data_IF_000058379327
#
_entry.id   IF_000058379327
#
_cell.length_a   1.000
_cell.length_b   1.000
_cell.length_c   1.000
_cell.angle_alpha   90.00
_cell.angle_beta   90.00
_cell.angle_gamma   90.00
#
_symmetry.space_group_name_H-M   'P 1'
#
loop_
_entity.id
_entity.type
_entity.pdbx_description
1 polymer ?
#
# COMPACT_ATOMS: atom_id res chain seq x y z
N UNK A 1 -5.78 18.68 4.70
CA UNK A 1 -6.54 17.24 4.55
C UNK A 1 -7.93 17.32 5.37
N UNK A 2 -7.88 17.78 6.79
CA UNK A 2 -9.23 17.91 7.47
C UNK A 2 -10.27 18.57 7.04
N UNK A 3 -10.12 19.84 6.26
CA UNK A 3 -11.05 20.93 5.80
C UNK A 3 -11.69 20.23 4.89
N UNK A 4 -10.87 19.89 4.24
CA UNK A 4 -11.66 18.69 2.44
C UNK A 4 -12.39 18.11 3.48
N UNK A 5 -11.65 17.19 4.31
CA UNK A 5 -12.93 15.74 4.58
C UNK A 5 -13.78 16.40 5.61
N UNK A 6 -13.73 17.32 5.89
CA UNK A 6 -15.29 17.92 7.20
C UNK A 6 -16.19 18.54 5.99
N UNK A 7 -15.54 19.10 4.94
CA UNK A 7 -16.07 19.79 3.92
C UNK A 7 -17.38 18.32 3.39
N UNK A 8 -16.60 17.41 2.56
CA UNK A 8 -16.96 16.32 2.49
C UNK A 8 -18.20 15.36 2.94
N UNK A 9 -18.01 15.21 4.61
CA UNK A 9 -18.82 14.68 5.03
C UNK A 9 -20.20 15.77 5.95
N UNK A 10 -20.02 16.94 5.61
CA UNK A 10 -21.45 17.87 5.49
C UNK A 10 -22.07 17.85 4.18
N UNK A 11 -21.51 18.09 2.90
CA UNK A 11 -21.93 17.86 1.79
C UNK A 11 -22.43 16.72 1.28
N UNK A 12 -21.81 15.56 1.69
CA UNK A 12 -22.55 13.81 1.39
C UNK A 12 -21.90 13.13 2.41
N UNK A 13 -23.11 13.07 3.86
CA UNK A 13 -22.95 12.22 5.21
C UNK A 13 -22.70 10.89 4.80
N UNK A 14 -23.10 10.27 3.19
CA UNK A 14 -23.62 9.03 2.79
C UNK A 14 -22.81 8.09 2.35
N UNK A 15 -21.69 8.76 2.45
CA UNK A 15 -20.37 8.32 2.02
C UNK A 15 -18.43 8.41 3.03
N UNK A 16 -18.07 7.54 3.01
CA UNK A 16 -16.62 7.24 3.75
C UNK A 16 -15.64 8.24 3.33
N UNK A 17 -14.79 8.83 3.69
CA UNK A 17 -13.48 9.68 3.33
C UNK A 17 -12.47 8.84 3.61
N UNK A 18 -12.20 8.35 2.48
CA UNK A 18 -10.68 7.89 2.51
C UNK A 18 -9.16 8.75 1.73
N UNK A 19 -8.27 8.66 2.41
CA UNK A 19 -6.77 9.38 2.13
C UNK A 19 -5.82 9.04 3.12
N UNK A 20 -5.29 8.21 1.97
CA UNK A 20 -4.05 7.31 2.72
C UNK A 20 -2.91 8.61 3.30
N UNK A 21 -2.71 9.20 2.62
CA UNK A 21 -1.34 10.07 3.35
C UNK A 21 -2.07 11.25 4.35
N UNK A 22 -2.65 11.56 4.27
CA UNK A 22 -2.69 12.15 5.57
C UNK A 22 -2.94 10.68 6.94
N UNK A 23 -2.54 10.02 6.95
CA UNK A 23 -2.25 9.04 8.37
C UNK A 23 -0.87 8.58 8.89
N UNK A 24 -0.94 8.60 10.12
CA UNK A 24 0.27 8.24 10.86
C UNK A 24 1.15 7.57 10.20
N UNK A 25 2.36 8.15 10.02
CA UNK A 25 3.38 7.39 9.29
C UNK A 25 3.67 6.03 10.73
N UNK A 26 4.35 4.64 9.85
CA UNK A 26 4.65 3.22 10.95
C UNK A 26 5.62 4.04 11.46
N UNK A 27 6.86 4.46 10.95
CA UNK A 27 8.18 5.04 11.99
C UNK A 27 8.04 6.39 12.46
N UNK A 28 7.94 6.33 13.91
CA UNK A 28 8.37 8.21 14.25
C UNK A 28 9.06 8.74 13.51
N UNK A 29 8.62 9.94 13.19
CA UNK A 29 9.70 11.11 13.20
C UNK A 29 10.77 11.17 13.81
N UNK A 30 11.58 11.56 13.34
CA UNK A 30 12.97 11.25 13.74
C UNK A 30 13.26 11.97 14.55
N UNK A 31 13.65 11.30 15.66
CA UNK A 31 13.60 11.87 17.21
C UNK A 31 12.43 11.99 18.10
N UNK A 32 11.38 11.10 17.78
CA UNK A 32 10.34 10.21 18.67
C UNK A 32 10.71 9.17 19.08
N UNK A 33 10.11 8.43 19.89
CA UNK A 33 10.16 6.92 20.47
C UNK A 33 8.87 6.00 20.15
N UNK A 34 8.82 4.81 19.98
CA UNK A 34 7.71 4.09 20.26
C UNK A 34 6.85 4.34 21.24
N UNK A 35 7.35 5.50 22.64
CA UNK A 35 6.70 5.13 24.00
C UNK A 35 5.83 6.56 23.97
N UNK A 36 6.49 7.44 22.97
CA UNK A 36 5.92 8.99 22.45
C UNK A 36 4.99 8.95 21.63
N UNK A 37 4.86 8.11 20.75
CA UNK A 37 4.51 8.05 19.41
C UNK A 37 2.72 7.61 19.48
N UNK A 38 1.80 8.70 18.98
CA UNK A 38 0.64 8.42 18.68
C UNK A 38 0.14 7.60 17.77
N UNK A 39 0.60 6.49 17.58
CA UNK A 39 0.09 5.35 16.39
C UNK A 39 -1.48 5.52 16.38
N UNK A 40 -2.15 6.84 16.63
CA UNK A 40 -3.14 6.83 16.23
C UNK A 40 -3.84 7.88 14.94
N UNK A 41 -4.10 7.46 14.03
CA UNK A 41 -4.48 7.86 12.43
C UNK A 41 -5.60 8.79 12.65
N UNK A 42 -5.60 10.38 12.06
CA UNK A 42 -6.75 11.75 12.41
C UNK A 42 -8.08 11.18 11.75
N UNK A 43 -8.44 11.72 13.01
CA UNK A 43 -10.47 11.18 12.93
C UNK A 43 -11.27 12.26 11.50
N UNK A 44 -9.72 12.73 10.94
CA UNK A 44 -10.54 13.09 9.60
C UNK A 44 -10.26 11.74 8.30
N UNK A 45 -10.46 10.92 8.56
CA UNK A 45 -10.76 9.76 7.76
C UNK A 45 -11.58 8.77 8.06
N UNK A 46 -11.95 7.86 8.16
CA UNK A 46 -13.54 7.10 8.92
C UNK A 46 -12.73 5.49 8.01
N UNK A 47 -11.62 5.47 7.53
CA UNK A 47 -10.81 4.32 7.01
C UNK A 47 -9.74 4.61 7.30
N UNK A 48 -8.77 3.04 7.77
CA UNK A 48 -7.65 3.55 7.94
C UNK A 48 -7.03 2.79 6.84
N UNK A 49 -5.53 3.12 6.45
CA UNK A 49 -5.00 2.69 4.96
C UNK A 49 -3.91 2.76 5.07
N UNK A 50 -2.92 2.01 4.19
CA UNK A 50 -1.47 2.03 3.98
C UNK A 50 -1.22 1.82 2.33
N UNK A 51 -0.33 2.41 2.19
CA UNK A 51 0.58 1.85 0.61
C UNK A 51 1.01 0.63 1.05
N UNK A 52 1.15 0.03 0.40
CA UNK A 52 2.20 -1.12 0.52
C UNK A 52 2.60 -1.72 1.30
N UNK A 53 1.32 -2.27 2.68
CA UNK A 53 1.71 -2.84 3.77
C UNK A 53 2.05 -4.11 3.17
N UNK A 54 3.07 -4.47 4.31
CA UNK A 54 3.04 -5.91 4.51
C UNK A 54 2.52 -7.11 5.31
N UNK A 55 2.44 -8.46 4.80
CA UNK A 55 1.82 -9.36 5.66
C UNK A 55 2.54 -9.81 6.90
N UNK A 56 2.01 -10.16 8.11
CA UNK A 56 3.40 -10.95 9.18
C UNK A 56 3.92 -12.23 8.65
N UNK A 57 3.43 -12.54 7.78
CA UNK A 57 4.38 -13.94 7.56
C UNK A 57 6.23 -13.62 7.02
N UNK A 58 6.89 -14.27 7.50
CA UNK A 58 8.58 -13.60 7.11
C UNK A 58 9.12 -14.08 5.77
N UNK A 59 9.62 -13.19 5.20
CA UNK A 59 9.94 -12.76 4.15
C UNK A 59 11.37 -13.85 4.13
N UNK A 60 10.82 -15.06 2.64
CA UNK A 60 12.48 -15.15 2.45
C UNK A 60 13.49 -14.23 2.42
N UNK A 61 14.52 -14.05 3.28
CA UNK A 61 16.14 -13.37 3.21
C UNK A 61 16.92 -14.23 2.70
N UNK A 62 17.20 -14.43 1.66
CA UNK A 62 18.58 -14.95 1.03
C UNK A 62 19.84 -14.11 1.65
N UNK A 63 20.39 -15.05 2.34
CA UNK A 63 21.45 -14.77 3.26
C UNK A 63 21.31 -14.48 4.58
N UNK A 64 20.03 -14.49 5.03
CA UNK A 64 19.37 -14.61 6.74
C UNK A 64 19.26 -15.61 6.84
N UNK A 65 19.71 -16.56 8.12
CA UNK A 65 19.05 -17.55 8.57
C UNK A 65 17.90 -18.08 8.82
N UNK A 66 17.20 -19.20 8.30
CA UNK A 66 15.89 -19.14 8.56
C UNK A 66 15.68 -19.45 10.32
N UNK A 67 14.57 -18.31 10.93
CA UNK A 67 14.34 -18.04 11.86
C UNK A 67 14.87 -17.30 12.85
N UNK A 68 15.71 -16.36 12.17
CA UNK A 68 16.53 -15.37 12.36
C UNK A 68 15.45 -13.76 12.77
N UNK A 69 15.31 -12.97 13.40
CA UNK A 69 14.38 -11.49 13.83
C UNK A 69 15.12 -11.01 13.15
N UNK A 70 15.95 -10.81 11.97
CA UNK A 70 16.61 -9.82 10.91
C UNK A 70 15.73 -9.46 9.70
N UNK A 71 15.36 -8.72 10.02
CA UNK A 71 14.61 -8.17 8.98
C UNK A 71 15.60 -7.22 8.19
N UNK A 72 15.36 -7.09 6.82
CA UNK A 72 16.01 -5.62 6.01
C UNK A 72 15.39 -4.85 6.27
N UNK A 73 16.26 -3.82 6.20
CA UNK A 73 15.86 -2.35 6.54
C UNK A 73 14.65 -1.82 5.25
N UNK A 74 14.69 -2.74 3.79
CA UNK A 74 13.68 -2.04 2.96
C UNK A 74 12.47 -2.51 3.35
N UNK A 75 12.57 -3.56 4.13
CA UNK A 75 11.14 -4.23 4.73
C UNK A 75 10.68 -3.77 5.80
N UNK A 76 11.49 -3.77 6.94
CA UNK A 76 11.23 -3.22 8.28
C UNK A 76 10.75 -1.58 8.11
N UNK A 77 10.83 -0.87 6.82
CA UNK A 77 10.14 0.44 6.77
C UNK A 77 8.55 0.40 6.53
N UNK A 78 7.86 -0.75 6.55
CA UNK A 78 6.29 -1.03 6.08
C UNK A 78 6.00 -1.68 7.03
N UNK A 79 4.56 -0.79 7.48
CA UNK A 79 3.72 -1.37 8.75
C UNK A 79 3.19 -2.87 7.54
N UNK A 80 2.95 -3.96 9.10
CA UNK A 80 1.73 -4.53 8.97
C UNK A 80 0.53 -4.58 8.80
N UNK A 81 -0.15 -4.83 7.72
CA UNK A 81 -2.04 -4.43 7.87
C UNK A 81 -2.61 -5.09 8.81
N UNK A 82 -2.33 -5.90 9.23
CA UNK A 82 -2.92 -7.16 9.99
C UNK A 82 -2.98 -5.89 11.77
N UNK A 83 -1.73 -5.82 12.28
CA UNK A 83 -1.25 -4.94 12.99
C UNK A 83 -2.20 -3.72 13.36
N UNK A 84 -2.50 -2.84 12.45
CA UNK A 84 -3.16 -1.85 12.68
C UNK A 84 -4.61 -2.51 12.84
N UNK A 85 -4.96 -3.62 12.59
CA UNK A 85 -6.71 -4.16 12.62
C UNK A 85 -6.53 -4.31 14.20
N UNK A 86 -5.31 -4.86 14.93
CA UNK A 86 -5.44 -5.12 15.94
C UNK A 86 -5.08 -4.44 17.08
N UNK A 87 -4.90 -2.58 16.31
CA UNK A 87 -5.07 -1.87 17.74
C UNK A 87 -5.94 -1.87 18.82
N UNK A 88 -5.73 -1.15 19.69
CA UNK A 88 -7.02 -1.15 20.16
C UNK A 88 -7.61 0.28 20.90
N UNK A 89 -7.13 1.36 20.64
CA UNK A 89 -7.21 2.51 20.08
C UNK A 89 -7.99 2.68 19.52
N UNK A 90 -8.50 2.15 17.91
CA UNK A 90 -9.16 2.26 17.24
C UNK A 90 -9.76 1.00 16.99
N UNK A 91 -11.25 1.69 16.03
CA UNK A 91 -12.26 0.21 15.57
C UNK A 91 -12.45 0.33 13.97
N UNK A 92 -11.94 1.18 13.66
CA UNK A 92 -12.55 1.85 12.04
C UNK A 92 -12.27 0.44 11.35
N UNK A 93 -12.27 0.31 10.25
CA UNK A 93 -12.06 -0.66 9.12
C UNK A 93 -10.90 -0.22 8.44
N UNK A 94 -10.04 -1.44 8.15
CA UNK A 94 -8.77 -1.31 7.83
C UNK A 94 -8.70 -1.67 6.31
N UNK A 95 -8.22 -0.79 5.47
CA UNK A 95 -7.65 -1.80 3.93
C UNK A 95 -6.28 -1.34 3.77
N UNK A 96 -5.94 -1.85 2.59
CA UNK A 96 -5.07 -0.89 1.76
C UNK A 96 -5.33 -0.58 0.18
N UNK A 97 -4.73 0.91 -0.02
CA UNK A 97 -5.18 1.48 -0.76
C UNK A 97 -4.34 1.18 -2.35
N UNK A 98 -3.49 0.53 -1.56
CA UNK A 98 -2.65 -0.34 -2.83
C UNK A 98 -1.48 -1.30 -1.99
N UNK A 99 -1.88 -2.57 -2.81
CA UNK A 99 -0.99 -3.92 -2.25
C UNK A 99 -0.50 -4.63 -3.73
N UNK A 100 -0.16 -5.93 -3.65
CA UNK A 100 0.24 -6.85 -4.15
C UNK A 100 0.79 -5.87 -5.89
N UNK A 101 1.96 -5.19 -5.48
CA UNK A 101 2.81 -4.54 -7.04
C UNK A 101 2.60 -5.28 -7.82
N UNK A 102 1.69 -5.72 -9.17
CA UNK A 102 1.52 -6.00 -10.32
C UNK A 102 2.52 -6.29 -11.46
N UNK A 103 3.69 -5.26 -11.41
CA UNK A 103 5.02 -5.08 -12.41
C UNK A 103 5.72 -6.29 -12.86
N UNK A 104 6.06 -6.66 -14.18
CA UNK A 104 5.67 -7.89 -14.75
C UNK A 104 6.08 -9.33 -13.90
N UNK A 105 6.88 -10.07 -13.33
CA UNK A 105 6.51 -11.29 -12.88
C UNK A 105 6.29 -11.04 -11.47
N UNK A 106 5.09 -10.44 -11.07
CA UNK A 106 4.78 -9.87 -9.48
C UNK A 106 3.63 -11.19 -9.15
N UNK A 107 3.37 -10.41 -7.87
CA UNK A 107 2.10 -10.94 -7.41
C UNK A 107 2.44 -12.36 -6.14
N UNK A 108 3.68 -12.15 -5.66
CA UNK A 108 4.59 -12.97 -4.70
C UNK A 108 3.32 -12.81 -3.47
N UNK A 109 3.23 -13.95 -2.18
CA UNK A 109 2.63 -13.65 -1.17
C UNK A 109 1.13 -13.20 -1.39
N UNK A 110 0.62 -13.20 -2.13
CA UNK A 110 -1.00 -12.84 -2.60
C UNK A 110 -1.95 -13.81 -1.39
N UNK A 111 -1.84 -15.14 -1.42
CA UNK A 111 -2.64 -15.81 -0.49
C UNK A 111 -2.18 -15.49 0.71
N UNK A 112 -0.98 -15.13 1.32
CA UNK A 112 -0.68 -14.90 2.92
C UNK A 112 -1.40 -13.18 3.18
N UNK A 113 -1.80 -12.69 2.00
CA UNK A 113 -2.58 -11.11 2.15
C UNK A 113 -4.15 -11.36 2.89
N UNK A 114 -4.50 -12.52 2.06
CA UNK A 114 -5.87 -12.77 2.01
C UNK A 114 -6.13 -13.78 3.16
N UNK A 115 -5.57 -14.68 3.55
CA UNK A 115 -5.55 -15.04 5.07
C UNK A 115 -5.93 -14.30 5.90
N UNK A 116 -4.60 -13.15 5.64
CA UNK A 116 -4.86 -11.89 7.21
C UNK A 116 -6.40 -10.95 7.33
N UNK A 117 -6.29 -11.00 6.16
CA UNK A 117 -7.65 -10.51 5.91
C UNK A 117 -8.63 -10.74 6.13
N UNK A 118 -9.04 -12.45 5.76
CA UNK A 118 -9.88 -12.91 6.42
C UNK A 118 -9.54 -13.21 7.97
N UNK A 119 -8.30 -13.23 8.35
CA UNK A 119 -8.57 -13.24 9.62
C UNK A 119 -8.83 -12.30 10.53
N UNK A 120 -9.23 -11.60 10.56
CA UNK A 120 -9.50 -10.05 11.39
C UNK A 120 -11.09 -9.44 11.05
N UNK A 121 -12.11 -8.79 11.51
CA UNK A 121 -13.54 -8.55 10.82
C UNK A 121 -13.00 -7.25 10.64
N UNK A 122 -11.76 -6.69 11.21
CA UNK A 122 -11.41 -4.95 11.00
C UNK A 122 -11.09 -4.95 9.62
N UNK A 123 -10.20 -6.06 8.95
CA UNK A 123 -9.53 -6.09 7.62
C UNK A 123 -10.84 -5.94 6.56
N UNK A 124 -10.97 -5.10 5.59
CA UNK A 124 -12.52 -4.34 4.58
C UNK A 124 -11.68 -5.25 3.04
N UNK A 125 -10.00 -5.86 3.06
CA UNK A 125 -9.58 -5.97 1.86
C UNK A 125 -8.22 -4.80 1.65
N UNK A 126 -8.34 -4.83 -0.12
CA UNK A 126 -7.61 -3.59 -1.09
C UNK A 126 -7.46 -3.73 -2.20
N UNK A 127 -7.01 -2.90 -2.54
CA UNK A 127 -7.03 -2.33 -3.98
C UNK A 127 -5.53 -2.88 -4.40
N UNK A 128 -5.42 -3.74 -5.54
CA UNK A 128 -4.08 -4.36 -6.40
C UNK A 128 -3.61 -3.24 -6.92
N UNK A 129 -2.43 -2.77 -7.12
CA UNK A 129 -1.69 -2.13 -8.08
C UNK A 129 -1.42 -2.50 -9.15
N UNK A 130 -1.38 -2.57 -10.29
CA UNK A 130 -2.73 -2.00 -10.69
C UNK A 130 -3.97 -2.79 -11.89
N UNK A 131 -4.50 -2.38 -12.74
CA UNK A 131 -5.47 -3.06 -13.54
C UNK A 131 -4.63 -3.44 -14.87
N UNK A 132 -3.96 -2.79 -15.47
CA UNK A 132 -3.28 -2.30 -16.79
C UNK A 132 -2.12 -1.93 -16.82
N UNK A 133 -1.50 -2.56 -17.96
CA UNK A 133 -0.34 -1.94 -18.12
C UNK A 133 -0.33 -0.23 -18.76
N UNK A 134 0.52 0.82 -18.56
CA UNK A 134 0.29 1.84 -19.00
C UNK A 134 1.16 1.85 -20.57
N UNK A 135 1.44 0.81 -21.38
CA UNK A 135 2.21 0.38 -22.52
C UNK A 135 1.76 1.24 -23.52
N UNK A 136 1.96 1.74 -24.76
CA UNK A 136 1.63 2.77 -25.97
C UNK A 136 2.49 1.50 -27.01
N UNK A 137 1.46 1.13 -27.69
CA UNK A 137 2.20 0.24 -28.69
C UNK A 137 2.67 1.26 -29.94
N UNK A 138 3.36 0.71 -30.37
CA UNK A 138 4.50 1.69 -31.64
C UNK A 138 3.19 1.19 -33.24
N UNK A 139 3.17 2.21 -33.57
CA UNK A 139 2.68 2.24 -34.92
C UNK A 139 2.72 1.55 -35.91
N UNK A 140 1.73 0.19 -36.32
CA UNK A 140 2.18 -1.09 -37.09
C UNK A 140 2.81 -1.83 -36.76
N UNK A 141 2.91 -2.01 -35.46
CA UNK A 141 3.64 -3.09 -34.69
C UNK A 141 3.00 -3.46 -33.53
N UNK A 142 3.26 -4.71 -33.13
CA UNK A 142 3.29 -5.28 -31.74
C UNK A 142 3.95 -4.70 -30.45
N UNK A 143 4.36 -4.24 -30.82
CA UNK A 143 5.95 -3.59 -29.78
C UNK A 143 5.27 -2.43 -28.71
N UNK A 144 5.67 -2.95 -27.50
CA UNK A 144 5.03 -1.82 -26.50
C UNK A 144 5.95 -0.99 -26.17
N UNK A 145 5.76 -0.02 -26.26
CA UNK A 145 6.81 1.54 -25.77
C UNK A 145 6.32 2.00 -24.18
N UNK A 146 7.42 2.55 -23.95
CA UNK A 146 6.88 2.79 -22.27
C UNK A 146 7.89 4.02 -21.97
N UNK A 147 7.82 4.63 -21.14
CA UNK A 147 8.77 5.77 -20.65
C UNK A 147 10.15 5.98 -21.01
N UNK A 148 10.41 6.85 -21.80
CA UNK A 148 12.11 6.76 -22.43
C UNK A 148 12.37 6.46 -23.79
N UNK A 149 11.29 5.82 -24.41
CA UNK A 149 11.15 5.68 -26.07
C UNK A 149 10.64 6.48 -26.97
N UNK A 150 9.75 7.28 -26.27
CA UNK A 150 9.48 8.75 -26.75
C UNK A 150 10.31 10.04 -26.94
N UNK A 151 11.77 9.68 -26.44
CA UNK A 151 12.75 10.86 -25.72
C UNK A 151 12.45 11.75 -24.20
N UNK A 152 11.62 11.17 -24.06
CA UNK A 152 11.02 12.08 -22.87
C UNK A 152 12.45 12.00 -21.27
N UNK A 153 12.67 13.08 -20.63
CA UNK A 153 13.52 12.98 -19.70
C UNK A 153 13.47 14.09 -18.27
N UNK A 154 13.34 13.34 -17.19
CA UNK A 154 13.36 12.20 -16.75
C UNK A 154 12.39 11.45 -17.20
N UNK A 155 12.72 9.99 -17.02
CA UNK A 155 11.24 9.16 -17.16
C UNK A 155 11.81 8.07 -16.00
N UNK A 156 11.14 7.01 -15.96
CA UNK A 156 11.05 5.90 -14.96
C UNK A 156 10.95 4.80 -15.72
N UNK A 157 11.37 4.67 -17.15
CA UNK A 157 11.11 2.98 -17.87
C UNK A 157 10.00 2.72 -17.68
N UNK A 158 9.84 1.06 -17.37
CA UNK A 158 9.04 0.56 -17.38
C UNK A 158 8.36 0.49 -16.16
N UNK A 159 8.42 1.90 -15.02
CA UNK A 159 7.55 1.55 -13.95
C UNK A 159 6.13 2.16 -13.94
N UNK A 160 5.80 2.20 -15.46
CA UNK A 160 4.04 2.45 -15.76
C UNK A 160 3.52 1.03 -16.19
N UNK A 161 4.22 0.10 -16.16
CA UNK A 161 3.65 -1.36 -16.55
C UNK A 161 3.88 -2.15 -15.16
N UNK A 162 2.59 -2.26 -14.53
CA UNK A 162 2.13 -2.67 -13.47
C UNK A 162 1.04 -3.70 -13.53
N UNK A 163 0.21 -3.78 -14.40
CA UNK A 163 -0.82 -4.26 -14.68
C UNK A 163 -0.89 -5.71 -14.49
N UNK A 164 -1.71 -6.09 -14.02
CA UNK A 164 -2.60 -7.52 -13.74
C UNK A 164 -2.93 -8.03 -15.44
N UNK A 165 -3.03 -7.28 -16.57
CA UNK A 165 -3.33 -7.52 -17.53
C UNK A 165 -2.66 -6.40 -18.77
N UNK A 166 -2.02 -7.09 -19.74
CA UNK A 166 -1.30 -5.86 -20.80
C UNK A 166 -2.56 -5.03 -21.09
N UNK A 167 -1.56 -3.76 -21.89
CA UNK A 167 -2.03 -2.66 -22.63
C UNK A 167 -2.93 -2.98 -23.90
#
# INVERSE_FOLDING_TARGET
>A
HAAMAGWLHTFDPTRLVHYEGAQTPYQPAKGLNEQDFDETDPDCVDVLSRFYPRVKAEYLNPGVPEGSDKERAENARWEHLLDIAMRKNDNRPVLTSEYAHCMGNALGNFKEYWEEIYSHPRMAGGFIWDWVDQGIYAPGTNHVLYGGDFGDKPNLKAFCLNGVVFS
#
